data_IF_460045841555
#
_entry.id   IF_460045841555
#
_cell.length_a   1.000
_cell.length_b   1.000
_cell.length_c   1.000
_cell.angle_alpha   90.00
_cell.angle_beta   90.00
_cell.angle_gamma   90.00
#
_symmetry.space_group_name_H-M   'P 1'
#
loop_
_entity.id
_entity.type
_entity.pdbx_description
1 polymer ?
#
# COMPACT_ATOMS: atom_id res chain seq x y z
N UNK A 1 8.21 7.27 -22.33
CA UNK A 1 6.76 7.01 -22.04
C UNK A 1 6.92 7.91 -20.45
N UNK A 2 6.08 8.31 -20.11
CA UNK A 2 5.93 8.67 -18.55
C UNK A 2 5.12 7.70 -18.26
N UNK A 3 4.77 7.79 -17.08
CA UNK A 3 3.33 7.08 -16.01
C UNK A 3 3.00 8.01 -15.28
N UNK A 4 1.62 7.92 -15.28
CA UNK A 4 0.68 9.17 -14.44
C UNK A 4 0.56 8.38 -13.43
N UNK A 5 1.22 8.84 -12.08
CA UNK A 5 1.27 8.61 -10.55
C UNK A 5 -0.56 9.01 -9.89
N UNK A 6 -1.06 9.77 -11.02
CA UNK A 6 -2.15 10.51 -10.20
C UNK A 6 -3.28 9.31 -10.41
N UNK A 7 -3.04 8.97 -11.47
CA UNK A 7 -3.83 7.76 -12.32
C UNK A 7 -3.80 6.50 -11.42
N UNK A 8 -2.87 6.34 -10.97
CA UNK A 8 -2.33 5.07 -10.31
C UNK A 8 -2.78 5.37 -8.78
N UNK A 9 -2.80 5.94 -8.43
CA UNK A 9 -3.17 6.70 -6.82
C UNK A 9 -4.72 6.25 -7.36
N UNK A 10 -5.51 7.07 -8.06
CA UNK A 10 -6.66 6.77 -8.04
C UNK A 10 -7.49 5.39 -8.05
N UNK A 11 -6.41 4.61 -9.24
CA UNK A 11 -6.84 3.22 -9.49
C UNK A 11 -6.50 2.37 -8.29
N UNK A 12 -5.81 2.77 -7.37
CA UNK A 12 -5.75 1.71 -6.43
C UNK A 12 -6.53 2.15 -5.26
N UNK A 13 -7.00 3.52 -5.22
CA UNK A 13 -8.42 3.66 -4.11
C UNK A 13 -9.31 3.37 -4.54
N UNK A 14 -9.97 2.68 -5.58
CA UNK A 14 -10.81 2.11 -6.19
C UNK A 14 -10.45 0.43 -5.92
N UNK A 15 -9.28 0.00 -6.18
CA UNK A 15 -9.78 -0.80 -6.78
C UNK A 15 -8.12 -1.98 -5.66
N UNK A 16 -7.15 -1.26 -5.34
CA UNK A 16 -6.29 -1.82 -4.60
C UNK A 16 -6.90 -2.12 -2.99
N UNK A 17 -6.19 -2.73 -2.29
CA UNK A 17 -6.03 -3.39 -0.88
C UNK A 17 -5.64 -1.70 0.01
N UNK A 18 -6.06 -1.89 1.05
CA UNK A 18 -5.12 -0.74 2.07
C UNK A 18 -3.60 -0.98 2.13
N UNK A 19 -3.48 -2.34 2.19
CA UNK A 19 -1.27 -1.99 1.62
C UNK A 19 -1.22 -2.10 0.60
N UNK A 20 -1.85 -1.91 -0.45
CA UNK A 20 -1.08 -1.54 -1.92
C UNK A 20 -0.91 -0.19 -1.80
N UNK A 21 -2.25 0.69 -1.19
CA UNK A 21 -1.53 2.24 -0.99
C UNK A 21 -0.96 2.62 -0.39
N UNK A 22 -1.00 2.17 1.45
CA UNK A 22 0.17 2.28 1.86
C UNK A 22 1.66 1.96 1.32
N UNK A 23 1.83 0.90 0.87
CA UNK A 23 3.11 0.76 -0.02
C UNK A 23 2.89 1.54 -1.38
N UNK A 24 2.27 2.36 -1.57
CA UNK A 24 2.31 3.05 -3.32
C UNK A 24 2.95 4.54 -2.78
N UNK A 25 2.14 4.84 -1.23
CA UNK A 25 2.55 6.06 -0.83
C UNK A 25 4.05 6.09 -0.54
N UNK A 26 4.58 5.30 0.28
CA UNK A 26 5.68 5.04 0.56
C UNK A 26 6.79 4.95 -0.64
N UNK A 27 6.63 4.13 -1.74
CA UNK A 27 7.34 4.52 -2.67
C UNK A 27 7.42 6.13 -3.19
N UNK A 28 6.39 6.75 -2.87
CA UNK A 28 6.30 8.36 -3.61
C UNK A 28 6.79 8.71 -2.26
N UNK A 29 7.57 8.31 -1.10
CA UNK A 29 8.01 9.77 -0.23
C UNK A 29 6.36 10.22 1.08
N UNK A 30 5.36 9.73 0.65
CA UNK A 30 4.33 10.12 0.66
C UNK A 30 3.58 9.36 2.39
N UNK A 31 4.36 8.68 2.68
CA UNK A 31 3.84 7.42 3.76
C UNK A 31 5.46 7.22 4.60
N UNK A 32 5.07 7.16 6.02
CA UNK A 32 6.26 6.48 6.91
C UNK A 32 6.39 4.91 6.71
N UNK A 33 7.06 4.20 6.86
CA UNK A 33 7.92 2.78 6.57
C UNK A 33 7.00 2.47 8.01
N UNK A 34 6.72 2.66 9.19
CA UNK A 34 6.03 2.09 10.62
C UNK A 34 4.08 2.06 9.74
N UNK A 35 3.88 3.08 9.33
CA UNK A 35 2.45 3.16 8.64
C UNK A 35 1.86 2.05 7.90
N UNK A 36 3.09 1.52 6.80
CA UNK A 36 3.22 0.19 6.27
C UNK A 36 3.68 -0.90 6.82
N UNK A 37 3.94 -0.89 7.88
CA UNK A 37 4.42 -2.06 8.91
C UNK A 37 2.90 -2.15 9.59
N UNK A 38 2.62 -1.32 9.87
CA UNK A 38 1.39 -1.22 11.00
C UNK A 38 0.06 -1.66 10.05
N UNK A 39 -0.24 -1.36 8.52
CA UNK A 39 -0.82 -1.53 7.58
C UNK A 39 -0.87 -3.40 7.64
N UNK A 40 0.51 -4.03 7.37
CA UNK A 40 0.66 -5.29 6.84
C UNK A 40 0.13 -5.97 8.07
N UNK A 41 0.80 -5.81 9.50
CA UNK A 41 -0.03 -6.59 10.39
C UNK A 41 -1.70 -6.83 10.68
N UNK A 42 -1.99 -5.47 10.01
CA UNK A 42 -3.42 -6.05 9.66
C UNK A 42 -4.02 -7.51 8.79
N UNK A 43 -2.98 -7.54 8.10
CA UNK A 43 -3.24 -8.50 7.13
C UNK A 43 -2.52 -10.59 7.57
N UNK A 44 -1.91 -9.88 8.93
CA UNK A 44 -1.34 -11.31 9.42
C UNK A 44 -1.88 -12.15 9.66
N UNK A 45 -2.22 -13.79 9.01
CA UNK A 45 -2.86 -14.74 9.21
C UNK A 45 -2.51 -15.20 10.87
N UNK A 46 -3.05 -15.96 11.25
CA UNK A 46 -2.57 -16.74 12.71
C UNK A 46 -0.99 -17.84 12.45
N UNK A 47 -1.00 -18.53 11.35
CA UNK A 47 0.08 -18.87 11.06
C UNK A 47 1.17 -17.85 10.80
N UNK A 48 1.41 -16.77 10.82
CA UNK A 48 2.11 -15.70 10.46
C UNK A 48 2.34 -15.28 9.79
N UNK A 49 1.19 -15.55 8.34
CA UNK A 49 1.79 -15.34 6.93
C UNK A 49 1.03 -13.77 6.42
N UNK A 50 1.37 -13.42 5.44
CA UNK A 50 0.41 -12.35 4.46
C UNK A 50 0.28 -12.84 3.20
N UNK A 51 -1.06 -13.11 3.23
CA UNK A 51 -2.04 -13.83 1.81
C UNK A 51 -1.52 -13.23 1.05
#
# INVERSE_FOLDING_TARGET
MSVDLARAASFLAGHGRLLDRSRFGLLLGEAEPDAVLATLEGYRDDDGGCG
#
